data_IF_153934919489
#
_entry.id   IF_153934919489
#
_cell.length_a   1.000
_cell.length_b   1.000
_cell.length_c   1.000
_cell.angle_alpha   90.00
_cell.angle_beta   90.00
_cell.angle_gamma   90.00
#
_symmetry.space_group_name_H-M   'P 1'
#
loop_
_entity.id
_entity.type
_entity.pdbx_description
1 polymer ?
#
# COMPACT_ATOMS: atom_id res chain seq x y z
N UNK A 1 10.64 -11.12 -13.26
CA UNK A 1 11.48 -10.20 -13.94
C UNK A 1 10.77 -8.62 -14.36
N UNK A 2 11.59 -7.56 -13.93
CA UNK A 2 11.13 -6.63 -14.04
C UNK A 2 12.47 -5.86 -15.14
N UNK A 3 12.39 -5.54 -16.15
CA UNK A 3 13.26 -4.96 -17.39
C UNK A 3 12.73 -3.62 -17.41
N UNK A 4 13.83 -2.58 -17.20
CA UNK A 4 13.63 -1.29 -17.72
C UNK A 4 14.60 -0.78 -18.93
N UNK A 5 14.09 -0.36 -19.81
CA UNK A 5 14.71 0.35 -20.94
C UNK A 5 15.47 1.94 -20.11
N UNK A 6 17.37 1.56 -20.64
CA UNK A 6 17.37 2.88 -20.47
C UNK A 6 17.69 4.44 -21.32
N UNK A 7 17.48 3.88 -22.64
CA UNK A 7 17.11 4.75 -23.41
C UNK A 7 15.36 5.78 -23.37
N UNK A 8 14.39 4.92 -22.66
CA UNK A 8 13.14 5.74 -22.60
C UNK A 8 12.82 5.98 -20.94
N UNK A 9 13.81 6.00 -20.26
CA UNK A 9 14.11 6.74 -18.74
C UNK A 9 14.56 7.86 -18.74
N UNK A 10 13.54 8.76 -18.57
CA UNK A 10 13.88 10.29 -18.20
C UNK A 10 15.02 10.70 -17.16
N UNK A 11 15.71 11.83 -16.62
CA UNK A 11 16.40 11.44 -15.91
C UNK A 11 16.04 10.97 -14.70
N UNK A 12 14.80 11.82 -14.30
CA UNK A 12 14.03 11.19 -12.87
C UNK A 12 13.81 9.55 -12.53
N UNK A 13 13.38 9.23 -14.01
CA UNK A 13 12.89 7.67 -14.00
C UNK A 13 14.29 6.71 -13.60
N UNK A 14 15.46 6.79 -13.95
CA UNK A 14 16.66 6.38 -13.72
C UNK A 14 16.61 6.51 -12.26
N UNK A 15 16.48 7.84 -11.43
CA UNK A 15 17.02 8.12 -9.98
C UNK A 15 15.63 6.66 -9.47
N UNK A 16 14.50 6.94 -9.69
CA UNK A 16 13.63 6.59 -9.44
C UNK A 16 13.47 5.00 -9.32
N UNK A 17 14.09 4.33 -10.53
CA UNK A 17 14.62 2.88 -10.69
C UNK A 17 15.99 2.53 -9.54
N UNK A 18 17.01 3.79 -9.08
CA UNK A 18 17.63 3.25 -8.38
C UNK A 18 17.29 3.16 -6.63
N UNK A 19 16.30 4.32 -6.64
CA UNK A 19 15.45 4.14 -5.06
C UNK A 19 15.17 3.03 -4.95
N UNK A 20 13.68 2.70 -5.93
CA UNK A 20 13.05 1.31 -6.33
C UNK A 20 14.08 0.38 -5.69
N UNK A 21 15.12 -0.32 -6.19
CA UNK A 21 16.31 -1.20 -6.08
C UNK A 21 16.84 -0.91 -4.34
N UNK A 22 17.01 0.08 -4.00
CA UNK A 22 17.60 0.38 -2.55
C UNK A 22 16.70 0.35 -1.61
N UNK A 23 15.27 0.58 -1.83
CA UNK A 23 14.53 -0.11 -1.34
C UNK A 23 14.14 -1.34 -0.72
N UNK A 24 14.38 -1.70 -1.88
CA UNK A 24 14.15 -3.76 -2.13
C UNK A 24 15.04 -3.95 -1.81
N UNK A 25 16.35 -3.40 -1.50
CA UNK A 25 17.66 -4.76 -0.41
C UNK A 25 17.80 -4.42 0.59
N UNK A 26 16.92 -3.14 1.00
CA UNK A 26 16.63 -2.80 2.29
C UNK A 26 15.54 -3.19 3.30
N UNK A 27 14.58 -3.76 2.64
CA UNK A 27 13.30 -4.47 3.14
C UNK A 27 13.60 -5.68 3.18
N UNK A 28 13.28 -6.61 3.98
CA UNK A 28 12.53 -7.97 4.44
C UNK A 28 11.56 -8.33 5.13
N UNK A 29 10.46 -8.22 4.52
CA UNK A 29 9.33 -8.64 5.49
C UNK A 29 8.43 -9.88 4.48
N UNK A 30 7.67 -11.24 5.27
CA UNK A 30 7.01 -11.72 4.81
C UNK A 30 6.03 -11.51 3.87
N UNK A 31 5.41 -10.17 3.35
CA UNK A 31 4.33 -9.35 2.83
C UNK A 31 4.96 -8.57 1.80
N UNK A 32 6.25 -8.48 1.37
CA UNK A 32 6.87 -7.69 0.80
C UNK A 32 7.93 -8.84 -0.24
N UNK A 33 7.82 -8.18 -1.51
CA UNK A 33 8.60 -8.87 -2.82
C UNK A 33 10.12 -8.75 -2.20
N UNK A 34 10.62 -10.03 -2.55
CA UNK A 34 11.66 -10.09 -2.38
C UNK A 34 13.37 -9.95 -3.87
N UNK A 35 13.91 -8.64 -3.90
CA UNK A 35 14.59 -8.75 -4.59
C UNK A 35 15.84 -10.00 -4.34
N UNK A 36 16.17 -10.67 -5.22
CA UNK A 36 17.21 -12.01 -5.89
C UNK A 36 18.04 -11.00 -6.26
N UNK A 37 18.07 -10.58 -7.79
CA UNK A 37 19.41 -9.93 -7.82
C UNK A 37 19.14 -8.88 -8.53
N UNK A 38 19.90 -7.64 -8.64
CA UNK A 38 20.09 -6.64 -9.75
C UNK A 38 21.28 -6.54 -10.60
N UNK A 39 20.89 -6.30 -11.61
CA UNK A 39 21.81 -6.24 -12.89
C UNK A 39 21.71 -5.36 -14.07
N UNK A 40 22.83 -5.07 -14.69
CA UNK A 40 22.51 -3.65 -15.83
C UNK A 40 23.38 -4.17 -16.95
N UNK A 41 22.54 -3.96 -18.32
CA UNK A 41 23.59 -3.87 -19.51
C UNK A 41 23.04 -2.43 -20.05
N UNK A 42 24.50 -2.39 -20.92
CA UNK A 42 24.46 -0.52 -20.95
C UNK A 42 23.30 -0.25 -21.87
N UNK A 43 21.92 -0.72 -22.42
CA UNK A 43 20.65 -0.03 -22.46
C UNK A 43 19.11 -0.56 -21.69
N UNK A 44 19.85 -1.83 -20.52
CA UNK A 44 19.21 -2.55 -19.98
C UNK A 44 19.28 -2.41 -18.27
N UNK A 45 18.11 -1.88 -17.24
CA UNK A 45 18.02 -2.35 -16.32
C UNK A 45 17.38 -3.79 -15.79
N UNK A 46 17.68 -4.69 -15.13
CA UNK A 46 16.75 -5.29 -14.53
C UNK A 46 16.76 -5.89 -13.06
N UNK A 47 15.58 -6.37 -12.43
CA UNK A 47 15.55 -6.80 -11.30
C UNK A 47 15.10 -8.02 -11.04
N UNK A 48 15.24 -8.53 -10.49
CA UNK A 48 14.91 -10.25 -10.52
C UNK A 48 14.30 -10.08 -8.82
N UNK A 49 12.91 -10.34 -9.29
CA UNK A 49 11.85 -10.54 -7.75
C UNK A 49 11.10 -11.84 -7.92
N UNK A 50 10.70 -12.11 -6.63
CA UNK A 50 9.60 -13.27 -6.47
C UNK A 50 8.74 -13.45 -7.39
N UNK A 51 8.74 -14.60 -8.26
CA UNK A 51 7.39 -14.54 -9.26
C UNK A 51 6.19 -15.48 -8.59
N UNK A 52 5.64 -14.68 -8.43
CA UNK A 52 3.67 -14.69 -7.41
C UNK A 52 3.10 -15.26 -8.19
N UNK A 53 2.20 -16.57 -7.90
CA UNK A 53 1.78 -17.24 -9.18
C UNK A 53 0.42 -16.74 -9.27
N UNK A 54 -0.24 -16.46 -7.68
CA UNK A 54 -1.45 -15.93 -7.49
C UNK A 54 -2.46 -15.14 -8.65
N UNK A 55 -1.36 -13.95 -9.46
CA UNK A 55 -1.37 -12.64 -9.68
C UNK A 55 -1.73 -11.43 -9.19
N UNK A 56 -2.59 -10.28 -9.35
CA UNK A 56 -2.74 -8.98 -8.45
C UNK A 56 -4.32 -9.21 -7.84
N UNK A 57 -4.35 -8.96 -6.64
CA UNK A 57 -5.65 -8.47 -6.19
C UNK A 57 -6.52 -7.98 -7.29
N UNK A 58 -6.56 -7.39 -8.13
CA UNK A 58 -7.06 -6.49 -9.23
C UNK A 58 -8.04 -7.35 -9.47
N UNK A 59 -7.20 -8.43 -10.61
CA UNK A 59 -7.65 -9.37 -11.34
C UNK A 59 -8.88 -10.61 -10.21
N UNK A 60 -8.37 -10.75 -9.06
CA UNK A 60 -9.32 -11.54 -8.24
C UNK A 60 -10.83 -10.57 -8.49
N UNK A 61 -10.48 -9.52 -7.56
CA UNK A 61 -11.67 -8.29 -7.72
C UNK A 61 -12.81 -8.48 -8.45
N UNK A 62 -12.09 -7.92 -9.46
CA UNK A 62 -13.03 -7.98 -11.07
C UNK A 62 -13.42 -9.24 -11.64
N UNK A 63 -13.28 -10.51 -10.65
CA UNK A 63 -13.96 -11.56 -11.13
C UNK A 63 -14.89 -11.69 -10.24
N UNK A 64 -14.63 -11.53 -8.78
CA UNK A 64 -15.61 -11.34 -7.48
C UNK A 64 -16.83 -10.32 -7.47
N UNK A 65 -16.20 -8.91 -8.04
CA UNK A 65 -16.92 -8.05 -7.67
C UNK A 65 -16.51 -7.68 -6.56
N UNK A 66 -16.98 -8.32 -5.36
CA UNK A 66 -16.38 -7.53 -4.08
C UNK A 66 -16.06 -8.83 -3.13
N UNK A 67 -15.15 -8.43 -2.13
CA UNK A 67 -14.57 -9.53 -1.24
C UNK A 67 -15.53 -10.19 -0.06
N UNK A 68 -16.08 -10.98 0.45
CA UNK A 68 -15.84 -11.04 2.00
C UNK A 68 -15.39 -10.47 2.79
N UNK A 69 -16.33 -9.80 4.18
CA UNK A 69 -15.69 -9.17 5.09
C UNK A 69 -14.29 -9.83 5.86
N UNK A 70 -14.58 -11.21 5.72
CA UNK A 70 -13.40 -12.37 6.07
C UNK A 70 -11.80 -12.16 5.43
N UNK A 71 -12.33 -12.04 4.15
CA UNK A 71 -11.09 -12.31 3.32
C UNK A 71 -10.86 -10.83 3.12
N UNK A 72 -11.58 -9.62 3.10
CA UNK A 72 -10.97 -8.48 3.60
C UNK A 72 -10.02 -7.85 4.19
N UNK A 73 -10.42 -8.95 5.94
CA UNK A 73 -9.92 -8.60 7.23
C UNK A 73 -8.46 -9.24 6.79
N UNK A 74 -8.26 -10.43 6.20
CA UNK A 74 -7.50 -11.18 5.98
C UNK A 74 -6.46 -10.29 4.86
N UNK A 75 -6.69 -9.69 3.61
CA UNK A 75 -5.49 -9.38 2.80
C UNK A 75 -4.68 -7.69 3.63
N UNK A 76 -6.04 -7.48 4.43
CA UNK A 76 -5.68 -5.67 5.08
C UNK A 76 -4.91 -5.86 6.43
N UNK A 77 -5.16 -6.87 7.13
CA UNK A 77 -4.06 -7.48 8.47
C UNK A 77 -2.57 -7.51 7.75
N UNK A 78 -2.72 -8.32 6.66
CA UNK A 78 -1.20 -8.26 5.85
C UNK A 78 -0.86 -7.66 5.38
N UNK A 79 -1.78 -6.50 4.95
CA UNK A 79 -1.01 -5.05 4.33
C UNK A 79 -0.86 -3.92 5.12
N UNK A 80 -1.09 -3.93 6.11
CA UNK A 80 -1.20 -3.08 7.15
C UNK A 80 0.20 -3.53 8.05
N UNK A 81 0.63 -4.71 8.17
CA UNK A 81 2.13 -5.14 8.71
C UNK A 81 3.10 -4.56 7.67
N UNK A 82 3.19 -5.19 6.26
CA UNK A 82 4.03 -4.39 5.32
C UNK A 82 3.92 -2.80 5.29
N UNK A 83 2.77 -2.37 5.52
CA UNK A 83 3.13 -0.92 5.27
C UNK A 83 3.66 -0.65 7.07
N UNK A 84 3.15 -1.13 8.02
CA UNK A 84 4.02 -0.61 8.94
C UNK A 84 5.49 -1.17 9.12
N UNK A 85 6.01 -1.86 8.77
CA UNK A 85 7.34 -1.95 8.19
C UNK A 85 7.96 -1.25 7.69
N UNK A 86 7.60 -0.57 6.19
CA UNK A 86 7.81 0.60 5.55
C UNK A 86 7.80 1.74 6.03
N UNK A 87 6.88 2.22 6.96
CA UNK A 87 6.88 3.16 7.67
C UNK A 87 7.71 3.61 8.70
N UNK A 88 8.35 2.12 9.00
CA UNK A 88 9.15 1.91 10.63
C UNK A 88 10.56 2.13 9.97
N UNK A 89 11.12 2.34 8.80
CA UNK A 89 11.88 2.24 7.94
C UNK A 89 12.27 3.91 7.18
N UNK A 90 11.41 4.47 7.28
CA UNK A 90 11.19 5.73 6.97
C UNK A 90 10.75 5.85 5.61
N UNK A 91 9.78 4.95 4.82
CA UNK A 91 9.54 4.64 3.59
C UNK A 91 8.03 4.50 3.76
N UNK A 92 8.03 5.60 2.71
CA UNK A 92 6.30 6.29 1.89
C UNK A 92 6.28 5.11 0.95
N UNK A 93 5.20 4.46 1.02
CA UNK A 93 4.65 3.58 -0.50
C UNK A 93 4.10 4.08 -1.41
N UNK A 94 2.92 5.06 -1.44
CA UNK A 94 2.44 6.03 -2.27
C UNK A 94 1.07 5.73 -3.73
N UNK A 95 1.80 3.84 -4.08
CA UNK A 95 0.81 3.66 -4.86
C UNK A 95 0.34 2.69 -4.33
N UNK A 96 -0.05 2.42 -3.74
CA UNK A 96 -1.01 1.20 -2.65
C UNK A 96 -2.54 1.07 -3.86
N UNK A 97 -2.83 0.39 -4.30
CA UNK A 97 -3.64 -0.05 -5.59
C UNK A 97 -3.62 -1.60 -5.34
N UNK A 98 -4.99 -1.93 -6.17
CA UNK A 98 -4.84 -3.74 -6.06
C UNK A 98 -3.85 -3.99 -6.91
N UNK A 99 -3.80 -3.77 -7.89
CA UNK A 99 -2.41 -4.16 -9.00
C UNK A 99 -1.19 -4.26 -8.80
N UNK A 100 -0.89 -3.47 -7.52
CA UNK A 100 0.27 -3.53 -6.92
C UNK A 100 0.43 -4.81 -5.53
N UNK A 101 -1.02 -5.47 -5.43
CA UNK A 101 -0.97 -6.46 -4.80
C UNK A 101 -0.99 -7.66 -4.94
N UNK A 102 0.29 -8.66 -5.09
CA UNK A 102 0.32 -10.17 -5.81
C UNK A 102 -0.06 -10.84 -4.67
N UNK A 103 -0.21 -12.18 -4.82
CA UNK A 103 -0.68 -13.35 -4.51
C UNK A 103 0.73 -14.54 -4.65
N UNK A 104 1.01 -15.09 -3.36
CA UNK A 104 1.68 -16.16 -3.52
C UNK A 104 0.46 -17.32 -3.75
N UNK A 105 1.95 -18.70 -4.12
CA UNK A 105 0.42 -19.67 -4.12
C UNK A 105 0.08 -20.36 -3.10
N UNK A 106 -0.03 -19.94 -1.61
CA UNK A 106 -0.55 -20.07 -0.44
C UNK A 106 -1.86 -18.94 0.14
N UNK A 107 -1.79 -18.35 -1.26
CA UNK A 107 -3.01 -16.92 -1.12
C UNK A 107 -2.70 -15.49 -0.08
N UNK A 108 -1.04 -15.61 -0.01
CA UNK A 108 -0.63 -14.53 1.26
C UNK A 108 -0.96 -13.32 0.11
N UNK A 109 -0.50 -12.08 0.39
CA UNK A 109 -0.17 -11.03 -0.31
C UNK A 109 1.37 -10.86 -0.14
N UNK A 110 1.76 -9.89 -1.32
CA UNK A 110 3.17 -9.61 -1.36
C UNK A 110 3.05 -8.10 -1.93
N UNK A 111 3.19 -7.26 -1.43
CA UNK A 111 3.81 -5.86 -1.47
C UNK A 111 4.64 -5.65 -3.06
N UNK A 112 3.96 -4.98 -4.29
CA UNK A 112 5.35 -5.01 -5.29
C UNK A 112 5.55 -3.65 -5.31
N UNK A 113 5.83 -2.99 -6.83
CA UNK A 113 6.64 -2.02 -7.53
C UNK A 113 6.53 -0.66 -6.59
N UNK A 114 7.78 -0.09 -5.63
CA UNK A 114 8.48 0.17 -5.54
C UNK A 114 9.02 1.84 -6.08
N UNK A 115 8.49 1.71 -7.63
CA UNK A 115 8.92 2.59 -8.49
C UNK A 115 8.42 4.22 -8.16
N UNK A 116 7.20 4.15 -7.42
CA UNK A 116 6.78 5.32 -6.81
C UNK A 116 7.11 5.61 -5.23
N UNK A 117 7.67 5.03 -4.92
CA UNK A 117 8.10 4.88 -3.28
C UNK A 117 8.53 6.70 -3.04
N UNK A 118 8.85 6.85 -1.58
CA UNK A 118 9.91 7.30 -1.23
C UNK A 118 10.57 7.47 0.39
N UNK A 119 11.88 7.08 0.28
CA UNK A 119 12.15 7.52 1.95
C UNK A 119 12.24 8.82 2.39
N UNK A 120 11.36 8.84 3.71
CA UNK A 120 11.20 10.09 4.53
C UNK A 120 12.41 10.29 5.18
N UNK A 121 13.47 10.81 5.48
CA UNK A 121 14.63 10.61 5.78
C UNK A 121 14.31 11.38 7.17
N UNK A 122 13.08 11.78 7.55
CA UNK A 122 12.81 12.51 8.81
C UNK A 122 11.29 12.91 8.83
N UNK A 123 10.43 13.12 10.17
CA UNK A 123 9.25 12.95 9.86
C UNK A 123 8.38 14.12 9.91
N UNK A 124 9.74 15.41 9.62
CA UNK A 124 8.94 16.57 9.14
C UNK A 124 9.43 16.87 8.36
N UNK A 125 9.96 15.83 6.95
CA UNK A 125 10.58 15.88 5.86
C UNK A 125 8.81 15.53 4.88
N UNK A 126 8.30 16.03 4.51
CA UNK A 126 6.90 16.29 3.34
C UNK A 126 7.57 15.92 2.03
N UNK A 127 6.98 14.95 1.33
CA UNK A 127 6.96 15.04 -0.07
C UNK A 127 5.93 15.49 -0.69
N UNK A 128 6.14 16.25 -1.95
CA UNK A 128 5.26 17.06 -2.42
C UNK A 128 5.23 16.58 -3.84
N UNK A 129 5.97 15.84 -4.64
CA UNK A 129 5.48 15.31 -5.19
C UNK A 129 4.33 14.37 -5.57
N UNK A 130 3.13 15.14 -6.97
CA UNK A 130 2.05 14.91 -7.09
C UNK A 130 2.21 13.32 -7.83
N UNK A 131 1.67 12.07 -7.25
CA UNK A 131 2.41 10.66 -7.92
C UNK A 131 1.38 10.03 -7.08
N UNK A 132 0.96 8.60 -7.84
CA UNK A 132 0.03 7.69 -7.89
C UNK A 132 -1.01 7.67 -8.44
N UNK A 133 -2.09 6.52 -8.45
CA UNK A 133 -3.62 6.37 -8.77
C UNK A 133 -4.22 7.57 -8.46
N UNK A 134 -4.76 8.57 -8.94
CA UNK A 134 -5.86 9.46 -8.52
C UNK A 134 -6.33 9.26 -7.09
N UNK A 135 -7.69 8.19 -7.71
CA UNK A 135 -8.49 7.65 -6.75
C UNK A 135 -8.58 7.12 -5.45
N UNK A 136 -6.37 6.74 -5.41
CA UNK A 136 -5.83 6.24 -4.33
C UNK A 136 -5.52 7.27 -3.36
N UNK A 137 -5.47 8.40 -4.16
CA UNK A 137 -4.51 9.90 -3.56
C UNK A 137 -4.92 10.64 -1.88
N UNK A 138 -4.59 10.69 -1.49
CA UNK A 138 -5.12 11.53 0.13
C UNK A 138 -5.10 12.92 -0.19
N UNK A 139 -6.31 13.63 0.59
CA UNK A 139 -6.62 14.87 0.30
C UNK A 139 -5.59 15.83 0.09
N UNK A 140 -4.12 15.45 1.00
CA UNK A 140 -3.13 16.60 1.02
C UNK A 140 -2.28 15.86 -0.07
N UNK A 141 -2.46 15.07 -0.35
CA UNK A 141 -1.31 15.07 -2.19
C UNK A 141 -2.11 15.36 -3.50
N UNK A 142 -3.47 15.48 -3.41
CA UNK A 142 -4.39 16.25 -4.45
C UNK A 142 -4.26 17.76 -4.10
N UNK A 143 -3.72 18.05 -2.89
CA UNK A 143 -4.01 19.88 -2.63
C UNK A 143 -2.37 20.02 -2.58
N UNK A 144 -1.08 19.29 -2.79
CA UNK A 144 0.12 19.77 -2.53
C UNK A 144 0.34 19.88 -1.26
N UNK A 145 -0.08 20.06 0.00
CA UNK A 145 0.16 20.29 0.90
C UNK A 145 1.72 19.71 1.73
N UNK A 146 1.73 18.48 0.77
CA UNK A 146 3.05 17.47 1.48
C UNK A 146 2.34 16.45 1.93
N UNK A 147 3.01 15.25 1.88
CA UNK A 147 2.27 14.08 2.15
C UNK A 147 3.53 12.96 2.87
N UNK A 148 3.06 12.44 4.12
CA UNK A 148 3.83 11.46 4.69
C UNK A 148 3.13 10.40 4.69
N UNK A 149 3.48 9.51 5.76
CA UNK A 149 3.16 8.52 5.92
C UNK A 149 1.93 7.89 6.08
N UNK A 150 1.02 8.70 6.20
CA UNK A 150 -0.26 9.10 6.74
C UNK A 150 -1.21 9.31 5.40
N UNK A 151 -0.59 9.13 4.53
CA UNK A 151 -0.72 9.18 3.03
C UNK A 151 -1.47 7.63 2.32
N UNK A 152 -0.31 7.19 3.22
CA UNK A 152 -0.85 5.52 2.87
C UNK A 152 -2.23 4.57 3.79
N UNK A 153 -2.48 5.49 4.60
CA UNK A 153 -3.52 5.02 5.62
C UNK A 153 -5.07 5.39 5.05
N UNK A 154 -4.91 6.13 4.21
CA UNK A 154 -5.84 7.36 3.33
C UNK A 154 -6.44 5.99 2.12
N UNK A 155 -4.99 5.38 0.95
CA UNK A 155 -5.27 4.84 0.66
C UNK A 155 -5.40 3.30 0.36
N UNK A 156 -5.24 2.65 1.88
CA UNK A 156 -5.75 1.72 2.72
C UNK A 156 -6.73 1.72 2.90
N UNK A 157 -8.03 2.52 3.03
CA UNK A 157 -9.32 3.41 3.35
C UNK A 157 -10.18 2.73 2.21
N UNK A 158 -9.10 3.28 1.58
CA UNK A 158 -10.07 3.41 -0.16
C UNK A 158 -9.64 2.21 -0.66
N UNK A 159 -8.70 1.19 -0.38
CA UNK A 159 -8.72 -0.04 -0.93
C UNK A 159 -9.60 -0.91 -0.43
N UNK A 160 -10.02 -0.90 1.31
CA UNK A 160 -10.61 -1.51 2.02
C UNK A 160 -12.41 -1.21 1.76
N UNK A 161 -12.68 -0.06 1.28
CA UNK A 161 -13.76 0.28 0.58
C UNK A 161 -14.11 -0.69 -0.98
N UNK A 162 -13.11 -0.15 -1.48
CA UNK A 162 -13.31 -1.12 -3.09
C UNK A 162 -13.34 -2.45 -2.68
N UNK A 163 -12.50 -3.08 -1.93
CA UNK A 163 -12.73 -4.73 -1.67
C UNK A 163 -14.45 -5.08 -1.60
N UNK A 164 -14.51 -4.08 -0.51
CA UNK A 164 -15.93 -4.52 0.74
C UNK A 164 -17.18 -3.78 -0.87
N UNK A 165 -16.84 -3.19 -1.33
CA UNK A 165 -18.28 -2.75 -2.16
C UNK A 165 -18.27 -2.97 -3.56
N UNK A 166 -16.95 -3.24 -4.11
CA UNK A 166 -16.49 -3.02 -5.51
C UNK A 166 -16.69 -1.80 -6.21
N UNK A 167 -16.67 -0.87 -5.91
CA UNK A 167 -16.75 0.55 -6.48
C UNK A 167 -15.86 1.31 -5.19
N UNK A 168 -15.11 2.40 -6.01
CA UNK A 168 -14.34 3.47 -5.31
C UNK A 168 -15.35 4.31 -4.45
N UNK A 169 -14.66 4.43 -3.35
CA UNK A 169 -15.46 5.68 -2.24
C UNK A 169 -15.49 7.63 -3.08
N UNK A 170 -14.53 7.51 -3.90
CA UNK A 170 -14.61 8.55 -4.40
C UNK A 170 -14.35 8.57 -6.10
N UNK A 171 -14.99 8.82 -7.03
CA UNK A 171 -15.13 8.82 -8.17
C UNK A 171 -16.11 9.92 -9.30
N UNK A 172 -15.04 10.45 -10.09
CA UNK A 172 -16.09 10.91 -10.29
C UNK A 172 -15.92 10.90 -12.29
N UNK A 173 -16.77 11.74 -12.96
CA UNK A 173 -16.45 11.27 -14.78
C UNK A 173 -15.28 11.44 -15.54
N UNK A 174 -14.84 12.17 -14.78
CA UNK A 174 -13.15 13.13 -14.84
C UNK A 174 -12.26 13.25 -13.98
N UNK A 175 -11.05 13.43 -14.10
CA UNK A 175 -10.06 13.63 -13.14
C UNK A 175 -9.82 14.65 -12.34
N UNK A 176 -11.07 15.68 -12.35
CA UNK A 176 -10.78 16.84 -11.62
C UNK A 176 -12.26 16.53 -10.80
N UNK A 177 -13.24 16.27 -11.32
CA UNK A 177 -14.40 15.94 -10.47
C UNK A 177 -13.93 14.90 -9.15
N UNK A 178 -13.63 13.42 -9.70
CA UNK A 178 -12.35 12.85 -9.01
C UNK A 178 -11.65 13.61 -7.71
N UNK A 179 -10.34 13.99 -8.53
CA UNK A 179 -10.12 15.43 -6.94
C UNK A 179 -11.07 16.24 -6.68
N UNK A 180 -12.05 16.38 -6.93
CA UNK A 180 -12.93 17.30 -5.87
C UNK A 180 -13.75 16.79 -5.12
N UNK A 181 -14.26 15.73 -5.38
CA UNK A 181 -14.87 14.46 -4.62
C UNK A 181 -13.95 14.06 -3.38
N UNK A 182 -12.60 13.60 -3.83
CA UNK A 182 -11.41 13.35 -2.76
C UNK A 182 -11.31 14.53 -1.70
N UNK A 183 -11.73 15.52 -2.03
CA UNK A 183 -11.03 17.00 -1.06
C UNK A 183 -12.35 17.37 -0.41
N UNK A 184 -13.53 17.40 -1.33
CA UNK A 184 -14.75 17.93 -0.51
C UNK A 184 -15.99 16.73 -0.36
N UNK A 185 -16.31 15.88 -1.16
CA UNK A 185 -17.43 15.07 -1.05
C UNK A 185 -17.01 14.47 0.66
N UNK A 186 -19.00 14.13 0.87
CA UNK A 186 -19.21 12.63 1.83
C UNK A 186 -19.15 11.46 1.39
N UNK A 187 -18.46 10.95 2.62
CA UNK A 187 -17.95 9.61 2.15
C UNK A 187 -19.85 9.01 2.30
N UNK A 188 -20.52 8.60 1.20
CA UNK A 188 -21.33 7.28 1.12
C UNK A 188 -21.56 6.16 1.90
N UNK A 189 -21.86 5.99 2.83
CA UNK A 189 -21.21 4.99 3.94
C UNK A 189 -22.67 3.49 3.73
N UNK A 190 -22.38 2.16 2.51
CA UNK A 190 -23.03 1.48 2.50
C UNK A 190 -23.77 0.90 3.47
N UNK A 191 -25.27 0.23 3.79
CA UNK A 191 -25.79 0.01 4.95
C UNK A 191 -25.04 -1.37 5.05
N UNK A 192 -24.95 -2.16 4.45
CA UNK A 192 -24.68 -3.26 4.29
C UNK A 192 -23.70 -3.63 5.27
N UNK A 193 -22.15 -2.76 5.23
CA UNK A 193 -20.95 -2.94 5.99
C UNK A 193 -20.78 -3.01 7.19
N UNK A 194 -20.18 -3.96 7.67
CA UNK A 194 -20.19 -4.18 9.48
C UNK A 194 -20.45 -2.79 10.16
N UNK A 195 -20.89 -2.33 11.66
CA UNK A 195 -20.54 -1.22 12.21
C UNK A 195 -18.83 -1.03 12.08
N UNK A 196 -18.31 -2.27 12.70
CA UNK A 196 -17.12 -2.50 12.45
C UNK A 196 -15.94 -1.66 11.72
N UNK A 197 -16.35 -2.68 10.09
CA UNK A 197 -16.18 -1.86 9.01
C UNK A 197 -16.33 -0.30 9.03
N UNK A 198 -17.50 0.12 9.03
CA UNK A 198 -17.81 1.34 8.73
C UNK A 198 -17.32 2.34 10.13
N UNK A 199 -17.11 1.66 11.06
CA UNK A 199 -15.97 2.50 12.21
C UNK A 199 -14.56 2.77 11.68
N UNK A 200 -13.79 1.49 11.58
CA UNK A 200 -12.49 1.67 10.50
C UNK A 200 -12.78 2.69 8.70
N UNK A 201 -13.87 2.21 8.41
CA UNK A 201 -14.03 3.82 7.36
C UNK A 201 -13.71 5.15 7.70
N UNK A 202 -14.53 5.68 8.35
CA UNK A 202 -14.58 6.90 8.93
C UNK A 202 -13.48 7.20 9.80
N UNK A 203 -12.63 6.41 10.09
CA UNK A 203 -11.19 6.94 10.94
C UNK A 203 -10.12 6.96 10.00
N UNK A 204 -10.08 6.08 9.22
CA UNK A 204 -9.15 6.27 7.83
C UNK A 204 -9.49 7.32 7.27
N UNK A 205 -10.97 7.66 6.27
CA UNK A 205 -11.12 8.80 5.65
C UNK A 205 -11.12 10.34 6.60
N UNK A 206 -10.19 10.47 7.13
CA UNK A 206 -10.25 11.84 7.88
C UNK A 206 -9.21 12.89 6.62
N UNK A 207 -9.89 13.86 6.61
CA UNK A 207 -9.07 14.43 5.16
C UNK A 207 -7.46 15.35 5.84
N UNK A 208 -7.64 15.64 7.28
CA UNK A 208 -6.87 16.28 8.49
C UNK A 208 -5.94 14.98 8.67
N UNK A 209 -4.98 14.70 8.17
CA UNK A 209 -4.02 13.64 8.43
C UNK A 209 -3.71 13.22 9.67
N UNK A 210 -3.72 14.56 10.66
CA UNK A 210 -3.25 14.75 12.01
C UNK A 210 -4.44 13.91 12.89
N UNK A 211 -5.66 13.93 11.85
CA UNK A 211 -6.58 13.32 12.93
C UNK A 211 -7.03 11.92 11.74
N UNK A 212 -5.89 11.30 11.11
CA UNK A 212 -6.24 10.38 10.82
C UNK A 212 -5.37 8.96 11.62
N UNK A 213 -6.14 7.31 11.37
CA UNK A 213 -5.55 6.44 11.77
C UNK A 213 -4.72 6.51 11.34
N UNK A 214 -3.40 6.23 12.04
CA UNK A 214 -2.10 5.45 12.09
C UNK A 214 -1.97 4.40 13.44
N UNK A 215 -0.16 4.24 12.84
CA UNK A 215 0.76 3.36 13.04
C UNK A 215 0.11 2.69 14.16
N UNK A 216 -0.22 3.79 15.64
CA UNK A 216 -0.41 3.15 17.00
C UNK A 216 -1.96 2.73 16.98
N UNK A 217 -3.14 2.37 16.37
CA UNK A 217 -4.10 2.24 16.65
C UNK A 217 -4.52 0.76 15.59
N UNK A 218 -4.31 0.76 14.71
CA UNK A 218 -4.76 -0.38 13.36
C UNK A 218 -4.50 -1.33 14.17
N UNK A 219 -3.55 -2.33 14.56
CA UNK A 219 -2.92 -3.50 14.97
C UNK A 219 -3.88 -3.80 16.15
N UNK A 220 -5.00 -2.76 16.70
CA UNK A 220 -5.64 -3.08 18.01
C UNK A 220 -6.83 -2.47 17.31
N UNK A 221 -7.28 -2.25 16.39
CA UNK A 221 -9.05 -2.34 16.31
C UNK A 221 -9.42 -3.51 15.71
N UNK A 222 -10.49 -3.87 16.76
CA UNK A 222 -11.41 -5.04 16.91
C UNK A 222 -11.70 -6.01 15.04
N UNK A 223 -11.51 -5.15 14.17
CA UNK A 223 -12.19 -4.98 12.71
C UNK A 223 -10.68 -5.84 12.21
N UNK A 224 -9.59 -6.10 12.72
CA UNK A 224 -8.18 -6.38 12.21
C UNK A 224 -7.55 -7.36 13.55
N UNK A 225 -7.78 -6.99 14.24
CA UNK A 225 -6.99 -7.38 15.85
C UNK A 225 -6.64 -9.01 15.96
N UNK A 226 -7.72 -9.62 15.58
CA UNK A 226 -7.44 -11.25 15.19
C UNK A 226 -6.82 -11.82 14.38
N UNK A 227 -6.91 -10.67 13.60
CA UNK A 227 -5.64 -11.64 11.95
C UNK A 227 -4.22 -10.90 11.96
N UNK A 228 -4.34 -9.73 12.85
CA UNK A 228 -2.67 -9.45 12.92
C UNK A 228 -2.74 -10.01 13.87
N UNK A 229 -2.84 -10.76 15.14
CA UNK A 229 -2.43 -11.32 16.28
C UNK A 229 -2.19 -12.94 15.15
N UNK A 230 -2.63 -13.33 14.39
CA UNK A 230 -2.26 -14.53 13.46
C UNK A 230 -1.07 -14.29 12.83
N UNK A 231 -1.02 -13.22 11.89
CA UNK A 231 0.32 -13.10 11.41
C UNK A 231 1.44 -12.52 11.80
N UNK A 232 1.34 -11.78 12.96
CA UNK A 232 2.15 -11.65 13.91
C UNK A 232 3.14 -12.62 14.76
N UNK A 233 2.89 -14.11 14.77
CA UNK A 233 3.40 -15.13 15.36
C UNK A 233 4.64 -14.75 15.72
N UNK A 234 5.53 -15.69 16.58
CA UNK A 234 6.00 -15.18 17.88
C UNK A 234 7.55 -15.08 16.96
N UNK A 235 8.19 -14.11 16.90
CA UNK A 235 9.78 -13.81 16.76
C UNK A 235 10.19 -15.02 16.94
N UNK A 236 11.13 -15.06 16.03
CA UNK A 236 12.45 -16.41 16.73
C UNK A 236 13.33 -16.12 17.20
N UNK A 237 12.89 -16.18 18.42
CA UNK A 237 14.10 -15.98 19.82
C UNK A 237 14.99 -16.51 19.49
N UNK A 238 16.43 -15.73 19.34
CA UNK A 238 17.38 -16.10 19.62
C UNK A 238 17.62 -17.03 20.39
N UNK A 239 17.99 -18.42 19.34
CA UNK A 239 18.31 -19.53 20.04
C UNK A 239 19.79 -18.79 20.33
N UNK A 240 20.27 -18.99 21.58
CA UNK A 240 21.91 -18.46 21.77
C UNK A 240 22.38 -19.95 22.01
N UNK A 241 23.11 -20.53 21.15
CA UNK A 241 23.68 -21.84 21.27
C UNK A 241 24.91 -21.91 22.31
N UNK A 242 24.15 -22.38 23.51
CA UNK A 242 25.72 -22.76 24.61
C UNK A 242 25.16 -23.87 24.90
N UNK A 243 26.40 -24.66 23.97
CA UNK A 243 27.26 -25.81 24.02
C UNK A 243 28.75 -25.66 23.51
#
# INVERSE_FOLDING_TARGET
>A
MKVLKKASLKVRDRVRTKMERDILVEVNHPFIVKLHYAFQTEGKLYLILDFLRGGDVFTRLSKEVMFTEEDVKFYLAELALALDHLHSLGIVYRDLKPENILLDEAGHIKLTDFGLSKESVDQEKKAYSFCGTVEYMAPEVVNRRGHNQSADWWSFGVLMFEMLTGTLPFQGKDRNETMNMILKAKLGMPQFLSPEAQSLLRMLFKRNPSNRLGKLVLPTLVFLEVEVSRCSGPSPQNTTVKG
#
